data_IF_877715917190
#
_entry.id   IF_877715917190
#
_cell.length_a   1.000
_cell.length_b   1.000
_cell.length_c   1.000
_cell.angle_alpha   90.00
_cell.angle_beta   90.00
_cell.angle_gamma   90.00
#
_symmetry.space_group_name_H-M   'P 1'
#
loop_
_entity.id
_entity.type
_entity.pdbx_description
1 polymer ?
#
# COMPACT_ATOMS: atom_id res chain seq x y z
N UNK A 1 -26.80 -22.42 51.85
CA UNK A 1 -27.87 -23.40 52.17
C UNK A 1 -28.82 -22.58 51.66
N UNK A 2 -30.01 -23.27 50.47
CA UNK A 2 -31.06 -22.82 50.30
C UNK A 2 -32.26 -22.68 51.51
N UNK A 3 -32.59 -21.30 50.66
CA UNK A 3 -33.76 -20.84 51.46
C UNK A 3 -35.18 -22.28 51.77
N UNK A 4 -35.07 -22.36 53.40
CA UNK A 4 -36.48 -23.18 53.88
C UNK A 4 -37.84 -23.09 52.77
N UNK A 5 -38.06 -22.00 51.92
CA UNK A 5 -38.97 -21.51 51.36
C UNK A 5 -38.87 -22.25 49.88
N UNK A 6 -37.39 -21.92 49.43
CA UNK A 6 -36.82 -22.10 48.42
C UNK A 6 -36.80 -23.46 48.51
N UNK A 7 -36.34 -24.05 49.32
CA UNK A 7 -36.63 -25.89 49.53
C UNK A 7 -37.67 -26.62 49.25
N UNK A 8 -38.64 -26.14 50.15
CA UNK A 8 -39.76 -26.38 49.63
C UNK A 8 -40.92 -25.93 48.43
N UNK A 9 -40.21 -25.01 47.48
CA UNK A 9 -40.57 -24.59 46.25
C UNK A 9 -42.08 -23.73 46.56
N UNK A 10 -41.93 -22.90 47.64
CA UNK A 10 -43.10 -22.44 47.60
C UNK A 10 -42.64 -20.90 47.89
N UNK A 11 -43.60 -20.11 48.01
CA UNK A 11 -43.30 -18.28 48.36
C UNK A 11 -43.42 -17.96 49.64
N UNK A 12 -42.61 -16.85 50.27
CA UNK A 12 -42.63 -16.35 51.82
C UNK A 12 -44.13 -16.20 51.94
N UNK A 13 -44.86 -15.77 51.09
CA UNK A 13 -46.58 -15.67 51.17
C UNK A 13 -47.28 -16.83 51.50
N UNK A 14 -46.85 -17.86 51.19
CA UNK A 14 -47.49 -19.07 51.06
C UNK A 14 -48.08 -18.99 52.44
N UNK A 15 -49.27 -19.85 52.27
CA UNK A 15 -49.95 -20.21 53.77
C UNK A 15 -49.57 -21.68 54.42
N UNK A 16 -49.82 -21.83 55.67
CA UNK A 16 -49.63 -23.02 56.32
C UNK A 16 -50.33 -24.70 55.64
N UNK A 17 -51.68 -23.82 54.66
CA UNK A 17 -51.87 -25.33 54.14
C UNK A 17 -50.78 -25.45 53.16
N UNK A 18 -50.22 -24.59 51.84
CA UNK A 18 -49.20 -24.60 50.42
C UNK A 18 -48.18 -25.32 51.79
N UNK A 19 -47.53 -25.00 52.65
CA UNK A 19 -46.58 -25.67 53.75
C UNK A 19 -46.38 -27.00 53.57
N UNK A 20 -47.83 -27.60 54.32
CA UNK A 20 -47.82 -28.96 54.46
C UNK A 20 -48.13 -29.54 53.21
N UNK A 21 -48.67 -28.81 52.42
CA UNK A 21 -48.99 -29.61 50.79
C UNK A 21 -47.78 -30.05 50.26
N UNK A 22 -46.78 -28.93 50.63
CA UNK A 22 -45.34 -28.90 49.90
C UNK A 22 -44.65 -30.05 50.29
N UNK A 23 -44.73 -30.38 51.86
CA UNK A 23 -43.47 -30.74 52.74
C UNK A 23 -44.68 -32.50 52.00
N UNK A 24 -45.39 -32.56 52.14
CA UNK A 24 -46.13 -34.15 51.86
C UNK A 24 -46.16 -34.77 50.38
N UNK A 25 -45.93 -33.94 49.08
CA UNK A 25 -45.24 -33.86 48.21
C UNK A 25 -43.68 -34.38 48.00
N UNK A 26 -42.71 -33.37 48.59
CA UNK A 26 -41.68 -33.75 48.76
C UNK A 26 -41.11 -35.21 48.94
N UNK A 27 -41.67 -35.15 50.43
CA UNK A 27 -41.60 -36.24 51.45
C UNK A 27 -41.81 -37.94 50.90
N UNK A 28 -42.79 -37.59 49.98
CA UNK A 28 -42.98 -38.76 49.34
C UNK A 28 -42.12 -39.06 47.97
N UNK A 29 -41.38 -37.88 47.87
CA UNK A 29 -40.52 -38.06 46.71
C UNK A 29 -39.07 -38.62 46.48
N UNK A 30 -38.64 -38.24 47.98
CA UNK A 30 -37.11 -37.94 48.48
C UNK A 30 -37.38 -39.37 49.82
N UNK A 31 -38.77 -39.82 50.11
CA UNK A 31 -38.47 -41.00 51.30
C UNK A 31 -37.86 -41.64 50.93
N UNK A 32 -36.67 -42.43 51.70
CA UNK A 32 -35.84 -43.26 52.03
C UNK A 32 -36.45 -44.58 51.25
N UNK A 33 -37.54 -45.08 51.87
CA UNK A 33 -38.15 -46.13 51.20
C UNK A 33 -38.37 -46.16 49.19
N UNK A 34 -38.84 -45.46 49.21
CA UNK A 34 -39.01 -44.78 47.62
C UNK A 34 -37.89 -44.56 46.92
N UNK A 35 -36.32 -43.43 47.58
CA UNK A 35 -35.84 -43.47 46.37
C UNK A 35 -34.15 -43.21 47.75
N UNK A 36 -33.79 -44.62 47.47
CA UNK A 36 -32.21 -44.79 48.07
C UNK A 36 -31.52 -44.24 47.86
N UNK A 37 -31.30 -43.19 47.14
CA UNK A 37 -30.27 -42.45 46.94
C UNK A 37 -29.56 -41.15 47.34
N UNK A 38 -28.22 -41.67 47.97
CA UNK A 38 -27.31 -40.59 48.74
C UNK A 38 -27.89 -39.22 48.74
N UNK A 39 -28.25 -38.57 47.76
CA UNK A 39 -28.60 -37.23 47.46
C UNK A 39 -30.42 -37.18 47.85
N UNK A 40 -31.28 -38.09 47.37
CA UNK A 40 -32.38 -38.32 48.27
C UNK A 40 -32.48 -38.01 49.48
N UNK A 41 -31.46 -38.75 50.57
CA UNK A 41 -31.33 -38.85 51.86
C UNK A 41 -31.65 -37.09 52.05
N UNK A 42 -30.50 -36.29 51.18
CA UNK A 42 -29.61 -35.16 51.83
C UNK A 42 -30.51 -34.10 51.66
N UNK A 43 -31.66 -34.22 50.79
CA UNK A 43 -32.74 -33.87 50.49
C UNK A 43 -34.30 -33.87 51.01
N UNK A 44 -34.06 -35.00 51.59
CA UNK A 44 -35.12 -35.43 52.77
C UNK A 44 -34.99 -34.47 54.01
N UNK A 45 -33.59 -34.62 54.82
CA UNK A 45 -33.42 -34.05 55.95
C UNK A 45 -33.49 -32.66 55.50
N UNK A 46 -33.11 -31.82 54.21
CA UNK A 46 -33.54 -30.38 54.02
C UNK A 46 -34.75 -29.99 54.31
N UNK A 47 -35.73 -30.90 53.68
CA UNK A 47 -37.05 -31.30 53.59
C UNK A 47 -38.00 -31.05 54.78
N UNK A 48 -37.07 -31.76 55.54
CA UNK A 48 -37.90 -32.13 56.75
C UNK A 48 -37.38 -31.00 57.69
N UNK A 49 -36.14 -30.14 57.84
CA UNK A 49 -35.80 -29.27 57.94
C UNK A 49 -36.30 -27.70 57.75
N UNK A 50 -36.35 -27.77 56.72
CA UNK A 50 -37.50 -26.31 56.44
C UNK A 50 -38.99 -26.54 56.72
N UNK A 51 -39.78 -27.53 56.91
CA UNK A 51 -41.08 -28.28 57.36
C UNK A 51 -41.05 -27.89 58.60
N UNK A 52 -39.99 -28.34 59.58
CA UNK A 52 -39.96 -27.97 61.28
C UNK A 52 -39.59 -26.63 61.46
N UNK A 53 -38.93 -26.01 60.26
CA UNK A 53 -38.73 -24.48 60.45
C UNK A 53 -40.09 -23.44 60.44
N UNK A 54 -40.71 -23.90 59.13
CA UNK A 54 -42.05 -22.91 58.65
C UNK A 54 -43.50 -23.49 58.74
N UNK A 55 -43.33 -24.66 59.04
CA UNK A 55 -44.89 -24.99 59.97
C UNK A 55 -45.40 -24.68 61.57
N UNK A 56 -44.19 -23.90 62.33
CA UNK A 56 -44.82 -23.48 63.69
C UNK A 56 -44.07 -21.84 63.24
N UNK A 57 -45.77 -21.40 63.80
CA UNK A 57 -45.47 -19.95 63.23
C UNK A 57 -44.41 -18.76 64.26
N UNK A 58 -43.76 -18.95 65.26
CA UNK A 58 -43.08 -18.10 66.35
C UNK A 58 -41.81 -18.52 65.89
N UNK A 59 -41.47 -20.23 65.03
CA UNK A 59 -39.90 -20.30 64.21
C UNK A 59 -40.09 -19.84 63.25
N UNK A 60 -41.63 -19.90 62.23
CA UNK A 60 -41.50 -18.72 60.55
C UNK A 60 -40.91 -17.54 60.93
N UNK A 61 -41.54 -16.95 61.87
CA UNK A 61 -40.98 -15.50 62.50
C UNK A 61 -39.44 -15.29 62.74
N UNK A 62 -39.19 -15.64 63.64
CA UNK A 62 -37.81 -15.68 64.15
C UNK A 62 -37.23 -15.74 62.50
N UNK A 63 -37.21 -17.00 61.74
CA UNK A 63 -36.32 -17.66 60.64
C UNK A 63 -36.57 -16.11 59.84
N UNK A 64 -37.82 -15.60 59.53
CA UNK A 64 -38.30 -14.38 58.98
C UNK A 64 -37.27 -13.29 59.14
N UNK A 65 -37.22 -12.93 60.45
CA UNK A 65 -36.61 -12.23 60.83
C UNK A 65 -34.75 -11.84 60.59
N UNK A 66 -34.55 -13.59 60.62
CA UNK A 66 -32.90 -13.49 60.53
C UNK A 66 -32.66 -13.30 58.78
N UNK A 67 -33.41 -14.04 58.16
CA UNK A 67 -33.19 -13.72 56.85
C UNK A 67 -33.95 -12.67 55.54
N UNK A 68 -34.53 -12.09 56.85
CA UNK A 68 -34.66 -10.67 56.07
C UNK A 68 -33.42 -9.48 55.60
N UNK A 69 -32.57 -9.46 56.28
CA UNK A 69 -31.04 -8.99 56.04
C UNK A 69 -30.69 -9.34 54.69
N UNK A 70 -30.24 -10.80 54.95
CA UNK A 70 -29.52 -11.53 53.67
C UNK A 70 -30.34 -11.50 52.53
N UNK A 71 -31.71 -11.40 52.25
CA UNK A 71 -32.81 -10.54 51.33
C UNK A 71 -32.55 -9.48 50.90
N UNK A 72 -32.49 -8.70 51.44
CA UNK A 72 -32.90 -7.15 51.19
C UNK A 72 -30.90 -6.99 50.52
N UNK A 73 -30.07 -7.46 51.29
CA UNK A 73 -28.77 -7.48 50.58
C UNK A 73 -28.78 -7.99 49.54
N UNK A 74 -29.12 -9.08 48.94
CA UNK A 74 -28.86 -9.95 48.00
C UNK A 74 -29.59 -9.53 46.63
N UNK A 75 -30.79 -8.72 46.76
CA UNK A 75 -31.68 -8.01 45.85
C UNK A 75 -31.41 -6.63 45.64
N UNK A 76 -30.62 -6.44 46.68
CA UNK A 76 -29.80 -4.44 46.40
C UNK A 76 -28.58 -4.78 45.69
N UNK A 77 -27.80 -6.16 45.75
CA UNK A 77 -27.02 -6.75 44.99
C UNK A 77 -26.99 -6.99 43.41
N UNK A 78 -28.23 -7.72 42.93
CA UNK A 78 -28.78 -8.17 41.76
C UNK A 78 -29.33 -6.61 41.29
N UNK A 79 -29.70 -5.90 41.83
CA UNK A 79 -30.39 -4.79 40.91
C UNK A 79 -29.02 -3.89 40.87
N UNK A 80 -27.93 -3.49 41.86
CA UNK A 80 -26.47 -3.17 41.49
C UNK A 80 -26.22 -3.91 39.79
N UNK A 81 -26.20 -4.89 40.07
CA UNK A 81 -25.03 -5.68 39.08
C UNK A 81 -26.16 -5.34 37.24
N UNK A 82 -27.40 -5.62 37.69
CA UNK A 82 -28.49 -5.04 36.73
C UNK A 82 -28.24 -3.76 36.35
N UNK A 83 -28.11 -2.99 36.79
CA UNK A 83 -27.83 -1.18 36.90
C UNK A 83 -26.45 -0.85 35.88
N UNK A 84 -25.31 -1.80 36.50
CA UNK A 84 -24.63 -1.97 35.91
C UNK A 84 -24.48 -2.15 34.55
N UNK A 85 -25.01 -3.67 34.19
CA UNK A 85 -25.13 -4.06 32.73
C UNK A 85 -25.83 -3.29 32.07
N UNK A 86 -26.78 -2.63 32.34
CA UNK A 86 -28.05 -1.70 31.78
C UNK A 86 -26.27 -0.41 31.18
N UNK A 87 -26.27 0.25 31.70
CA UNK A 87 -25.19 1.16 31.87
C UNK A 87 -23.70 0.72 30.94
N UNK A 88 -23.43 -0.37 31.18
CA UNK A 88 -22.67 -0.97 30.36
C UNK A 88 -22.56 -0.67 28.97
N UNK A 89 -23.81 -1.33 28.92
CA UNK A 89 -24.56 -1.37 27.30
C UNK A 89 -25.26 -0.21 26.43
N UNK A 90 -25.50 0.53 27.52
CA UNK A 90 -25.99 1.83 27.07
C UNK A 90 -24.70 2.66 26.87
N UNK A 91 -22.88 2.63 27.41
CA UNK A 91 -22.27 2.95 27.14
C UNK A 91 -21.13 2.62 25.82
N UNK A 92 -21.78 1.73 25.80
CA UNK A 92 -20.79 0.34 24.59
C UNK A 92 -21.41 0.65 23.07
N UNK A 93 -22.84 1.29 23.43
CA UNK A 93 -23.69 1.64 21.90
C UNK A 93 -23.68 3.07 21.84
N UNK A 94 -23.11 3.92 22.63
CA UNK A 94 -22.84 5.14 22.39
C UNK A 94 -21.12 5.36 21.93
N UNK A 95 -20.66 3.98 22.50
CA UNK A 95 -19.16 4.43 21.84
C UNK A 95 -19.41 3.82 20.67
N UNK A 96 -20.28 2.81 20.14
CA UNK A 96 -19.86 2.11 18.91
C UNK A 96 -20.93 3.26 17.91
N UNK A 97 -22.04 4.15 18.45
CA UNK A 97 -22.35 5.31 17.20
C UNK A 97 -21.82 6.12 17.06
N UNK A 98 -20.80 6.82 18.20
CA UNK A 98 -19.43 7.92 18.65
C UNK A 98 -18.40 7.26 17.16
N UNK A 99 -18.24 5.93 17.07
CA UNK A 99 -17.42 5.58 16.11
C UNK A 99 -17.81 5.37 14.76
N UNK A 100 -19.17 5.14 14.49
CA UNK A 100 -19.63 5.11 13.51
C UNK A 100 -19.80 6.33 12.65
N UNK A 101 -20.27 7.06 13.46
CA UNK A 101 -20.28 8.91 13.54
C UNK A 101 -19.21 9.30 13.28
N UNK A 102 -17.63 8.85 13.69
CA UNK A 102 -16.54 9.38 13.47
C UNK A 102 -16.05 8.82 12.04
N UNK A 103 -16.65 7.81 11.39
CA UNK A 103 -16.15 6.33 10.66
C UNK A 103 -16.75 7.57 9.43
N UNK A 104 -17.81 7.75 9.75
CA UNK A 104 -18.72 8.83 8.50
C UNK A 104 -18.39 9.93 8.37
N UNK A 105 -17.51 10.79 9.18
CA UNK A 105 -17.02 12.36 9.18
C UNK A 105 -15.53 11.74 8.32
N UNK A 106 -15.04 10.82 8.58
CA UNK A 106 -13.73 10.49 8.11
C UNK A 106 -14.27 10.10 6.60
N UNK A 107 -14.85 9.63 5.89
CA UNK A 107 -15.78 9.27 4.89
C UNK A 107 -16.11 10.71 3.52
N UNK A 108 -17.01 11.84 4.68
CA UNK A 108 -16.97 13.10 4.35
C UNK A 108 -15.87 13.97 4.08
N UNK A 109 -14.59 13.96 4.60
CA UNK A 109 -13.44 14.99 4.65
C UNK A 109 -12.80 14.65 2.66
N UNK A 110 -13.03 13.49 2.12
CA UNK A 110 -12.08 13.58 1.08
C UNK A 110 -12.97 12.96 -0.03
N UNK A 111 -14.12 13.46 -0.66
CA UNK A 111 -14.77 13.34 -1.83
C UNK A 111 -13.98 14.14 -3.02
N UNK A 112 -13.31 14.14 -3.63
CA UNK A 112 -13.17 15.24 -4.61
C UNK A 112 -14.07 15.62 -5.43
N UNK A 113 -14.21 17.46 -5.30
CA UNK A 113 -15.07 17.78 -5.82
C UNK A 113 -15.31 17.57 -7.08
N UNK A 114 -15.72 16.35 -7.75
CA UNK A 114 -16.03 15.58 -9.04
C UNK A 114 -17.60 16.48 -9.12
N UNK A 115 -17.88 17.02 -10.07
CA UNK A 115 -18.70 17.51 -11.02
C UNK A 115 -19.78 16.48 -11.22
N UNK A 116 -21.12 16.47 -11.02
CA UNK A 116 -21.94 14.97 -11.21
C UNK A 116 -21.59 14.34 -12.99
N UNK A 117 -21.83 15.22 -13.60
CA UNK A 117 -20.52 14.64 -15.13
C UNK A 117 -19.50 13.79 -15.27
N UNK A 118 -18.36 14.34 -14.34
CA UNK A 118 -17.25 13.29 -13.69
C UNK A 118 -17.59 12.50 -12.97
N UNK A 119 -17.97 12.46 -12.01
CA UNK A 119 -19.08 11.07 -11.21
C UNK A 119 -19.78 9.85 -11.82
N UNK A 120 -20.71 10.58 -13.03
CA UNK A 120 -21.35 9.40 -13.94
C UNK A 120 -20.30 8.72 -14.87
N UNK A 121 -19.53 9.98 -15.35
CA UNK A 121 -17.96 8.77 -16.47
C UNK A 121 -16.87 8.13 -15.27
N UNK A 122 -16.79 8.28 -14.15
CA UNK A 122 -16.28 7.25 -13.16
C UNK A 122 -16.83 6.10 -13.33
N UNK A 123 -18.33 6.31 -12.89
CA UNK A 123 -19.09 5.22 -12.79
C UNK A 123 -19.36 4.21 -14.26
N UNK A 124 -19.36 5.05 -14.92
CA UNK A 124 -19.34 3.94 -16.39
C UNK A 124 -18.24 3.60 -16.44
N UNK A 125 -17.08 3.69 -16.19
CA UNK A 125 -15.52 3.52 -16.17
C UNK A 125 -15.78 2.26 -15.33
N UNK A 126 -15.83 2.48 -14.49
CA UNK A 126 -15.77 1.16 -13.46
C UNK A 126 -16.68 0.11 -13.87
N UNK A 127 -17.48 -0.03 -13.88
CA UNK A 127 -18.81 -0.76 -14.84
C UNK A 127 -18.18 -1.12 -16.25
N UNK A 128 -17.70 -0.56 -16.94
CA UNK A 128 -16.97 -1.14 -18.14
C UNK A 128 -15.85 -1.88 -17.73
N UNK A 129 -15.21 -1.57 -16.80
CA UNK A 129 -13.48 -2.11 -16.24
C UNK A 129 -13.84 -3.67 -15.60
N UNK A 130 -15.17 -3.63 -15.08
CA UNK A 130 -15.85 -5.01 -14.32
C UNK A 130 -16.28 -6.02 -15.72
N UNK A 131 -16.93 -5.24 -16.65
CA UNK A 131 -17.27 -6.50 -17.66
C UNK A 131 -16.20 -6.65 -18.60
N UNK A 132 -15.42 -6.06 -18.52
CA UNK A 132 -13.96 -6.42 -19.49
C UNK A 132 -12.91 -7.43 -18.71
N UNK A 133 -12.82 -7.45 -17.20
CA UNK A 133 -12.82 -8.34 -16.22
C UNK A 133 -13.18 -9.59 -16.23
N UNK A 134 -14.79 -9.60 -16.20
CA UNK A 134 -15.58 -10.49 -16.54
C UNK A 134 -15.25 -11.76 -17.68
N UNK A 135 -15.26 -10.95 -18.72
CA UNK A 135 -14.51 -11.40 -19.99
C UNK A 135 -13.01 -12.26 -20.22
N UNK A 136 -12.98 -11.54 -19.53
CA UNK A 136 -11.08 -12.17 -19.07
C UNK A 136 -10.46 -11.25 -19.93
N UNK A 137 -10.79 -9.65 -20.29
CA UNK A 137 -9.82 -9.32 -21.29
C UNK A 137 -9.03 -8.31 -20.18
N UNK A 138 -8.20 -8.98 -19.53
CA UNK A 138 -7.94 -8.49 -18.33
C UNK A 138 -6.35 -7.21 -18.39
N UNK A 139 -6.06 -6.88 -19.58
CA UNK A 139 -5.20 -5.87 -20.04
C UNK A 139 -5.72 -4.80 -20.74
N UNK A 140 -7.04 -4.72 -21.30
CA UNK A 140 -8.50 -4.01 -21.16
C UNK A 140 -8.45 -3.20 -19.78
N UNK A 141 -8.83 -4.53 -19.31
CA UNK A 141 -9.51 -3.71 -17.77
C UNK A 141 -8.20 -3.37 -16.70
N UNK A 142 -6.78 -3.77 -17.30
CA UNK A 142 -6.15 -3.10 -16.13
C UNK A 142 -5.44 -1.68 -16.93
N UNK A 143 -5.96 -1.19 -17.80
CA UNK A 143 -5.46 0.02 -18.55
C UNK A 143 -6.69 0.98 -18.24
N UNK A 144 -8.16 0.00 -18.08
CA UNK A 144 -9.70 0.97 -17.57
C UNK A 144 -9.46 1.63 -15.99
N UNK A 145 -8.93 0.16 -14.87
CA UNK A 145 -8.23 0.15 -14.04
C UNK A 145 -7.26 1.74 -13.14
N UNK A 146 -6.40 1.97 -14.31
CA UNK A 146 -5.39 2.80 -13.92
C UNK A 146 -6.09 4.21 -13.91
N UNK A 147 -6.87 4.32 -15.26
CA UNK A 147 -7.28 6.03 -15.95
C UNK A 147 -8.27 6.08 -14.24
N UNK A 148 -9.02 4.89 -13.86
CA UNK A 148 -9.78 5.16 -12.32
C UNK A 148 -9.25 5.78 -11.42
N UNK A 149 -8.38 4.77 -10.76
CA UNK A 149 -7.42 5.18 -10.19
C UNK A 149 -6.41 6.55 -9.48
N UNK A 150 -6.30 6.81 -11.47
CA UNK A 150 -5.93 8.45 -11.09
C UNK A 150 -6.85 9.62 -10.59
N UNK A 151 -8.29 9.07 -10.95
CA UNK A 151 -9.27 10.19 -10.77
C UNK A 151 -9.75 9.60 -9.02
N UNK A 152 -10.08 8.37 -8.75
CA UNK A 152 -10.55 7.97 -8.08
C UNK A 152 -9.45 6.80 -6.85
N UNK A 153 -8.31 7.00 -6.42
CA UNK A 153 -7.15 6.88 -5.57
C UNK A 153 -7.80 5.90 -5.05
N UNK A 154 -9.21 5.38 -4.48
CA UNK A 154 -9.76 4.77 -3.19
C UNK A 154 -10.49 3.41 -3.80
N UNK A 155 -11.13 3.66 -4.91
CA UNK A 155 -11.78 2.61 -5.93
C UNK A 155 -10.54 1.27 -6.16
N UNK A 156 -11.60 0.07 -4.56
CA UNK A 156 -10.81 -1.03 -4.25
C UNK A 156 -11.14 -1.94 -5.83
N UNK A 157 -12.16 -1.59 -6.21
CA UNK A 157 -12.12 -2.89 -7.65
C UNK A 157 -11.10 -2.62 -9.03
N UNK A 158 -10.57 -1.47 -8.79
CA UNK A 158 -9.17 -1.36 -10.01
C UNK A 158 -8.32 -1.87 -9.46
N UNK A 159 -7.86 -1.55 -7.92
CA UNK A 159 -7.21 -2.08 -7.63
C UNK A 159 -6.76 -3.96 -7.51
N UNK A 160 -8.14 -4.48 -6.90
CA UNK A 160 -8.07 -5.97 -7.43
C UNK A 160 -7.89 -6.52 -8.71
N UNK A 161 -8.62 -5.57 -9.89
CA UNK A 161 -8.28 -5.66 -11.08
C UNK A 161 -6.78 -5.78 -11.58
N UNK A 162 -6.11 -4.54 -11.15
CA UNK A 162 -4.35 -4.82 -11.81
C UNK A 162 -3.81 -5.89 -10.60
N UNK A 163 -4.37 -6.57 -9.96
CA UNK A 163 -3.68 -7.75 -8.94
C UNK A 163 -4.07 -9.06 -9.70
N UNK A 164 -5.34 -9.06 -10.46
CA UNK A 164 -5.47 -10.33 -11.25
C UNK A 164 -4.79 -10.36 -12.88
N UNK A 165 -4.28 -8.77 -12.94
CA UNK A 165 -3.49 -8.58 -14.30
C UNK A 165 -1.91 -9.16 -13.99
N UNK A 166 -1.80 -8.45 -12.67
CA UNK A 166 -0.35 -8.98 -12.14
C UNK A 166 0.00 -10.71 -12.08
N UNK A 167 -1.12 -11.08 -11.59
CA UNK A 167 -0.60 -12.55 -11.52
C UNK A 167 -1.26 -13.48 -12.49
N UNK A 168 -1.88 -13.03 -13.81
CA UNK A 168 -2.00 -13.49 -15.13
C UNK A 168 -0.17 -13.02 -15.88
N UNK A 169 0.31 -12.39 -14.98
CA UNK A 169 2.01 -12.24 -15.43
C UNK A 169 2.47 -12.94 -14.90
N UNK A 170 2.18 -13.53 -13.33
CA UNK A 170 3.04 -14.06 -13.35
C UNK A 170 3.91 -13.34 -11.92
N UNK A 171 3.55 -12.30 -11.75
CA UNK A 171 3.79 -11.51 -10.56
C UNK A 171 3.28 -11.29 -9.36
N UNK A 172 3.48 -12.44 -8.56
CA UNK A 172 2.98 -12.54 -7.59
C UNK A 172 3.16 -11.84 -6.26
N UNK A 173 3.70 -11.19 -6.40
CA UNK A 173 4.14 -10.28 -5.32
C UNK A 173 3.35 -8.94 -5.73
N UNK A 174 3.50 -8.29 -6.82
CA UNK A 174 3.05 -6.92 -7.32
C UNK A 174 1.17 -7.35 -6.85
N UNK A 175 1.07 -8.23 -6.83
CA UNK A 175 -0.39 -8.87 -7.36
C UNK A 175 -0.83 -9.24 -5.66
N UNK A 176 -0.36 -9.55 -4.59
CA UNK A 176 -0.35 -9.74 -3.25
C UNK A 176 -0.42 -8.34 -2.89
N UNK A 177 0.38 -7.14 -3.21
CA UNK A 177 0.69 -5.68 -2.70
C UNK A 177 -0.83 -5.05 -3.29
N UNK A 178 -1.16 -5.18 -4.47
CA UNK A 178 -2.72 -4.91 -5.11
C UNK A 178 -3.78 -5.69 -4.33
N UNK A 179 -4.00 -6.38 -3.80
CA UNK A 179 -4.43 -7.23 -3.30
C UNK A 179 -5.14 -6.71 -1.79
N UNK A 180 -3.59 -6.31 -1.46
CA UNK A 180 -3.62 -5.37 0.22
C UNK A 180 -4.39 -4.48 0.02
N UNK A 181 -4.35 -3.36 -1.46
CA UNK A 181 -4.81 -1.88 -1.24
C UNK A 181 -6.51 -2.62 -1.49
N UNK A 182 -6.66 -3.02 -2.57
CA UNK A 182 -8.23 -3.79 -2.47
C UNK A 182 -8.93 -3.74 -0.91
N UNK A 183 -8.01 -4.73 -0.20
CA UNK A 183 -8.57 -5.13 1.11
C UNK A 183 -8.69 -3.76 2.06
N UNK A 184 -7.96 -2.98 2.03
CA UNK A 184 -7.29 -1.62 2.98
C UNK A 184 -8.71 -0.70 2.50
N UNK A 185 -9.32 -0.68 1.27
CA UNK A 185 -10.28 0.71 0.65
C UNK A 185 -11.76 0.13 0.76
N UNK A 186 -12.02 -1.78 0.58
CA UNK A 186 -12.94 -2.07 0.76
C UNK A 186 -13.03 -3.97 2.13
N UNK A 187 -12.91 -3.01 3.46
CA UNK A 187 -12.36 -4.13 4.59
C UNK A 187 -14.00 -5.28 4.39
N UNK A 188 -15.03 -4.89 4.29
CA UNK A 188 -16.15 -5.40 3.97
C UNK A 188 -16.05 -6.63 3.05
N UNK A 189 -15.12 -6.52 2.10
CA UNK A 189 -15.42 -7.77 0.63
C UNK A 189 -14.38 -8.45 1.05
N UNK A 190 -14.37 -9.65 1.95
CA UNK A 190 -13.83 -11.37 2.04
C UNK A 190 -13.36 -11.61 1.28
N UNK A 191 -13.30 -11.36 -0.21
CA UNK A 191 -12.95 -12.07 -1.68
C UNK A 191 -11.11 -11.58 -1.24
N UNK A 192 -11.19 -10.20 -1.33
CA UNK A 192 -10.00 -9.70 -1.39
C UNK A 192 -9.12 -9.95 -0.29
N UNK A 193 -9.99 -9.96 0.70
CA UNK A 193 -8.76 -10.23 2.13
C UNK A 193 -8.48 -11.62 1.72
N UNK A 194 -8.90 -12.39 1.48
CA UNK A 194 -8.81 -14.19 1.27
C UNK A 194 -7.50 -14.14 0.38
N UNK A 195 -7.96 -13.21 -1.03
CA UNK A 195 -6.52 -13.15 -2.14
C UNK A 195 -5.74 -12.02 -1.56
N UNK A 196 -5.64 -11.51 -0.76
CA UNK A 196 -4.27 -10.96 -0.17
C UNK A 196 -4.10 -12.04 0.51
N UNK A 197 -4.17 -12.69 1.87
CA UNK A 197 -3.88 -13.60 2.67
C UNK A 197 -3.34 -15.21 2.06
N UNK A 198 -3.67 -15.75 1.05
CA UNK A 198 -3.10 -16.20 -0.28
C UNK A 198 -1.96 -16.14 -0.67
N UNK A 199 -1.75 -15.02 -1.37
CA UNK A 199 -1.19 -14.71 -2.38
C UNK A 199 0.21 -14.31 -1.39
N UNK A 200 0.21 -13.20 0.20
CA UNK A 200 1.37 -13.58 0.84
C UNK A 200 2.09 -14.35 0.99
N UNK A 201 1.39 -15.61 1.23
CA UNK A 201 1.96 -16.56 1.69
C UNK A 201 2.80 -17.39 0.13
N UNK A 202 2.32 -17.31 -0.99
CA UNK A 202 2.81 -17.41 -2.56
C UNK A 202 3.86 -16.48 -2.62
N UNK A 203 4.08 -15.37 -2.13
CA UNK A 203 5.35 -14.70 -3.09
C UNK A 203 6.47 -14.51 -1.82
N UNK A 204 6.00 -15.05 -0.52
CA UNK A 204 7.26 -15.18 0.40
C UNK A 204 7.77 -16.95 -0.01
N UNK A 205 7.35 -18.03 -0.75
CA UNK A 205 7.73 -18.90 -0.90
C UNK A 205 8.32 -18.61 -2.62
N UNK A 206 7.95 -17.76 -3.39
CA UNK A 206 8.27 -17.31 -5.00
C UNK A 206 9.56 -16.99 -4.71
N UNK A 207 10.81 -18.08 -5.26
CA UNK A 207 12.10 -17.23 -5.32
C UNK A 207 12.21 -15.69 -6.09
N UNK A 208 12.40 -15.08 -5.54
CA UNK A 208 12.44 -13.66 -5.86
C UNK A 208 12.15 -14.01 -7.87
N UNK A 209 11.64 -13.23 -8.28
CA UNK A 209 11.10 -12.96 -9.65
C UNK A 209 12.14 -12.31 -9.98
N UNK A 210 13.18 -12.07 -10.84
CA UNK A 210 13.44 -11.71 -11.90
C UNK A 210 12.30 -11.31 -12.23
N UNK A 211 12.06 -10.16 -11.88
CA UNK A 211 11.11 -9.15 -13.09
C UNK A 211 11.98 -9.01 -14.27
N UNK A 212 11.51 -9.50 -14.96
CA UNK A 212 12.32 -9.62 -16.34
C UNK A 212 12.79 -8.81 -16.91
N UNK A 213 14.28 -9.28 -16.43
CA UNK A 213 15.41 -7.84 -16.18
C UNK A 213 15.55 -8.20 -17.80
N UNK A 214 15.10 -7.39 -18.41
CA UNK A 214 14.77 -7.59 -19.78
C UNK A 214 16.50 -7.78 -20.44
N UNK A 215 16.52 -8.98 -20.76
CA UNK A 215 18.01 -8.89 -21.36
C UNK A 215 18.57 -8.18 -22.35
N UNK A 216 17.65 -7.39 -22.91
CA UNK A 216 17.11 -6.27 -23.74
C UNK A 216 17.39 -4.76 -23.18
N UNK A 217 17.78 -4.78 -21.82
CA UNK A 217 18.04 -3.51 -21.27
C UNK A 217 19.45 -3.02 -21.42
N UNK A 218 20.36 -4.58 -21.00
CA UNK A 218 21.61 -4.61 -21.19
C UNK A 218 22.11 -4.14 -22.34
N UNK A 219 21.85 -5.02 -23.83
CA UNK A 219 22.43 -4.67 -24.92
C UNK A 219 22.43 -3.81 -25.86
N UNK A 220 21.33 -2.72 -25.22
CA UNK A 220 21.48 -1.06 -26.10
C UNK A 220 22.66 -0.67 -25.57
N UNK A 221 23.31 -0.12 -23.99
CA UNK A 221 24.03 0.64 -23.16
C UNK A 221 25.33 -0.33 -23.91
N UNK A 222 25.46 -1.35 -24.11
CA UNK A 222 26.86 -2.14 -24.29
C UNK A 222 26.65 -1.90 -26.03
N UNK A 223 25.93 -1.53 -26.85
CA UNK A 223 25.78 -1.35 -28.10
C UNK A 223 26.59 0.45 -28.04
N UNK A 224 26.18 1.10 -27.48
CA UNK A 224 25.96 2.33 -27.27
C UNK A 224 27.68 2.80 -26.36
N UNK A 225 28.60 1.99 -25.52
CA UNK A 225 29.31 1.86 -25.28
C UNK A 225 30.80 1.83 -26.37
N UNK A 226 30.03 0.35 -26.94
CA UNK A 226 31.36 -0.36 -28.17
C UNK A 226 31.54 0.92 -29.41
N UNK A 227 30.22 2.02 -29.73
CA UNK A 227 30.29 2.81 -30.51
C UNK A 227 31.57 4.09 -30.31
N UNK A 228 30.82 3.98 -28.98
CA UNK A 228 31.86 5.13 -28.15
C UNK A 228 33.25 4.55 -28.30
N UNK A 229 33.56 3.37 -28.01
CA UNK A 229 35.13 3.13 -27.99
C UNK A 229 36.09 3.11 -29.19
N UNK A 230 34.65 2.50 -30.08
CA UNK A 230 35.37 2.76 -32.04
C UNK A 230 35.70 4.09 -31.79
N UNK A 231 34.65 4.66 -31.82
CA UNK A 231 34.89 6.18 -32.02
C UNK A 231 35.86 6.85 -31.21
N UNK A 232 36.48 6.54 -30.40
CA UNK A 232 37.28 6.67 -29.47
C UNK A 232 38.73 6.11 -30.32
N UNK A 233 38.71 4.95 -30.57
CA UNK A 233 39.93 4.21 -31.43
C UNK A 233 40.33 5.05 -33.05
N UNK A 234 39.19 5.27 -33.66
CA UNK A 234 39.55 6.35 -34.91
C UNK A 234 39.99 7.09 -34.36
N UNK A 235 39.38 7.96 -33.12
CA UNK A 235 39.93 9.79 -33.11
C UNK A 235 41.75 9.32 -32.90
N UNK A 236 41.94 8.17 -32.15
CA UNK A 236 43.74 8.21 -31.72
C UNK A 236 44.16 7.78 -32.74
N UNK A 237 44.04 6.97 -34.25
CA UNK A 237 44.82 6.33 -35.43
C UNK A 237 44.37 7.25 -36.46
N UNK A 238 43.48 8.00 -36.67
CA UNK A 238 43.27 8.82 -37.39
C UNK A 238 43.78 10.55 -37.06
N UNK A 239 44.23 10.99 -38.42
CA UNK A 239 44.96 12.34 -38.05
C UNK A 239 44.78 12.91 -39.61
N UNK A 240 43.67 13.77 -39.05
CA UNK A 240 42.78 15.01 -39.40
C UNK A 240 43.39 16.28 -39.59
N UNK A 241 42.94 17.02 -40.65
CA UNK A 241 43.19 18.31 -40.18
C UNK A 241 42.40 18.88 -39.35
N UNK A 242 42.96 20.48 -38.76
CA UNK A 242 41.11 21.08 -38.10
C UNK A 242 40.24 21.75 -38.77
N UNK A 243 39.48 21.83 -38.38
CA UNK A 243 37.90 22.39 -38.98
C UNK A 243 37.81 23.54 -39.03
N UNK A 244 38.21 24.10 -38.07
CA UNK A 244 38.04 25.86 -37.55
C UNK A 244 39.50 26.45 -37.41
N UNK A 245 40.57 26.08 -37.49
CA UNK A 245 41.98 26.98 -37.10
C UNK A 245 41.70 28.27 -36.69
N UNK A 246 41.11 29.12 -37.44
CA UNK A 246 40.85 30.83 -36.87
C UNK A 246 39.68 30.74 -35.71
N UNK A 247 39.54 29.86 -34.95
CA UNK A 247 38.53 29.84 -33.77
C UNK A 247 39.46 29.39 -32.62
N UNK A 248 39.94 29.97 -31.81
CA UNK A 248 41.36 29.58 -30.55
C UNK A 248 40.43 28.35 -29.80
N UNK A 249 38.94 28.39 -29.43
CA UNK A 249 38.67 27.63 -28.16
C UNK A 249 38.40 26.04 -29.12
N UNK A 250 38.60 26.07 -30.45
CA UNK A 250 38.42 24.78 -31.61
C UNK A 250 39.06 24.34 -31.95
N UNK A 251 40.36 25.23 -32.29
CA UNK A 251 41.56 25.45 -33.04
C UNK A 251 41.91 23.88 -33.21
N UNK A 252 41.76 23.08 -32.19
CA UNK A 252 42.00 21.91 -32.39
C UNK A 252 41.03 20.68 -32.92
N UNK A 253 39.78 21.27 -33.05
CA UNK A 253 38.85 20.09 -33.61
C UNK A 253 38.46 19.68 -35.10
N UNK A 254 38.57 18.37 -35.49
CA UNK A 254 38.52 17.74 -36.35
C UNK A 254 37.06 17.20 -36.99
N UNK A 255 36.88 17.72 -38.24
CA UNK A 255 35.19 16.97 -38.48
C UNK A 255 35.19 15.62 -37.39
N UNK A 256 36.34 14.48 -37.79
CA UNK A 256 35.88 13.25 -36.68
C UNK A 256 35.96 13.53 -35.37
N UNK A 257 36.04 14.44 -34.49
CA UNK A 257 36.17 14.94 -32.95
C UNK A 257 34.34 15.12 -33.17
N UNK A 258 34.43 16.40 -34.20
CA UNK A 258 32.68 16.36 -34.26
C UNK A 258 32.23 15.65 -34.46
N UNK A 259 32.09 14.27 -35.41
CA UNK A 259 31.02 13.75 -35.63
C UNK A 259 31.15 12.60 -34.50
N UNK A 260 32.23 11.89 -33.68
CA UNK A 260 32.68 11.72 -32.56
C UNK A 260 31.52 11.72 -31.61
N UNK A 261 31.34 13.24 -31.35
CA UNK A 261 30.65 14.07 -29.94
C UNK A 261 29.21 13.22 -30.73
N UNK A 262 28.60 13.91 -31.89
CA UNK A 262 27.22 13.87 -32.41
C UNK A 262 26.58 12.71 -32.06
N UNK A 263 27.71 11.66 -33.10
CA UNK A 263 27.48 10.04 -32.85
C UNK A 263 27.69 9.71 -31.58
N UNK A 264 27.88 9.54 -30.30
CA UNK A 264 27.79 9.42 -29.47
C UNK A 264 27.13 9.34 -28.51
N UNK A 265 26.48 10.76 -28.64
CA UNK A 265 25.43 11.75 -27.80
C UNK A 265 24.06 10.93 -28.61
N UNK A 266 23.94 10.99 -29.74
CA UNK A 266 22.87 9.99 -30.16
C UNK A 266 22.68 8.46 -30.16
N UNK A 267 23.60 7.77 -30.01
CA UNK A 267 23.62 6.49 -29.53
C UNK A 267 23.30 6.36 -28.12
N UNK A 268 24.14 7.06 -27.43
CA UNK A 268 23.81 7.74 -25.85
C UNK A 268 21.66 7.24 -25.95
N UNK A 269 21.24 8.63 -26.66
CA UNK A 269 19.98 8.96 -26.56
C UNK A 269 19.04 8.16 -26.88
N UNK A 270 19.74 7.03 -28.19
CA UNK A 270 18.58 5.88 -28.88
C UNK A 270 18.73 4.62 -27.78
N UNK A 271 19.84 4.93 -27.02
CA UNK A 271 20.07 3.56 -25.84
C UNK A 271 19.23 3.52 -25.07
N UNK A 272 19.07 5.22 -24.27
CA UNK A 272 18.51 5.42 -23.72
C UNK A 272 16.83 5.16 -24.12
N UNK A 273 16.08 5.53 -25.21
CA UNK A 273 15.24 5.41 -25.40
C UNK A 273 14.61 4.14 -25.99
N UNK A 274 15.46 2.92 -25.85
CA UNK A 274 15.24 1.68 -26.04
C UNK A 274 15.64 0.90 -25.18
N UNK A 275 16.28 0.85 -24.04
CA UNK A 275 16.73 0.58 -22.78
C UNK A 275 16.02 0.66 -21.90
N UNK A 276 14.29 0.55 -21.87
CA UNK A 276 13.25 0.51 -20.84
C UNK A 276 13.74 1.71 -19.50
N UNK A 277 13.78 2.28 -19.18
CA UNK A 277 14.87 2.44 -18.05
C UNK A 277 14.58 4.29 -17.70
N UNK A 278 13.73 4.44 -18.72
CA UNK A 278 13.02 5.89 -18.42
C UNK A 278 11.75 5.63 -17.63
N UNK A 279 11.54 4.24 -17.08
CA UNK A 279 9.99 4.01 -16.85
C UNK A 279 9.50 4.42 -15.76
N UNK A 280 10.06 5.35 -14.82
CA UNK A 280 9.79 6.05 -14.01
C UNK A 280 10.11 7.41 -13.47
N UNK A 281 9.77 8.17 -14.77
CA UNK A 281 9.38 9.21 -14.65
C UNK A 281 8.03 9.82 -14.51
N UNK A 282 7.29 9.41 -13.62
CA UNK A 282 5.95 9.54 -12.17
C UNK A 282 6.89 10.67 -11.57
N UNK A 283 7.24 11.41 -11.64
CA UNK A 283 7.82 12.33 -10.78
C UNK A 283 5.94 13.11 -10.33
N UNK A 284 5.35 12.24 -9.34
CA UNK A 284 4.28 13.30 -8.78
C UNK A 284 4.56 14.74 -8.63
N UNK A 285 4.69 15.53 -9.37
CA UNK A 285 4.60 17.24 -9.37
C UNK A 285 2.89 17.28 -8.69
N UNK A 286 2.85 17.35 -7.26
CA UNK A 286 2.07 18.18 -6.59
C UNK A 286 2.80 19.32 -6.29
N UNK A 287 2.69 20.26 -7.43
CA UNK A 287 2.67 21.78 -7.05
C UNK A 287 2.85 22.54 -8.03
N UNK A 288 1.38 23.56 -7.90
CA UNK A 288 1.60 24.51 -9.66
C UNK A 288 2.48 25.50 -9.79
N UNK A 289 3.76 25.50 -9.25
CA UNK A 289 4.97 26.90 -8.88
C UNK A 289 5.68 26.81 -10.01
N UNK A 290 5.91 25.34 -10.50
CA UNK A 290 7.15 25.02 -10.92
C UNK A 290 7.18 24.84 -12.49
N UNK A 291 6.44 25.23 -13.93
CA UNK A 291 6.45 25.22 -14.96
C UNK A 291 7.09 24.81 -15.61
N UNK A 292 9.00 24.82 -15.10
CA UNK A 292 10.13 24.46 -15.81
C UNK A 292 10.79 23.06 -15.46
N UNK A 293 10.46 22.40 -16.63
CA UNK A 293 10.57 20.90 -16.32
C UNK A 293 13.01 20.69 -16.03
N UNK A 294 12.87 19.83 -15.72
CA UNK A 294 14.42 19.97 -15.61
C UNK A 294 15.64 20.02 -16.79
N UNK A 295 15.08 19.44 -17.84
CA UNK A 295 15.29 19.65 -18.95
C UNK A 295 15.48 20.96 -19.83
N UNK A 296 14.09 21.55 -19.51
CA UNK A 296 14.30 22.63 -19.76
C UNK A 296 15.18 23.87 -18.87
N UNK A 297 15.19 23.87 -17.63
CA UNK A 297 16.28 24.02 -17.40
C UNK A 297 17.92 23.99 -17.47
N UNK A 298 18.12 22.79 -17.74
CA UNK A 298 19.12 22.25 -18.39
C UNK A 298 19.56 22.48 -20.39
N UNK A 299 18.19 22.86 -20.72
CA UNK A 299 18.26 24.02 -21.94
C UNK A 299 18.26 25.34 -21.82
N UNK A 300 17.81 25.96 -21.09
CA UNK A 300 18.20 27.13 -20.93
C UNK A 300 19.88 27.35 -20.08
N UNK A 301 20.74 26.61 -19.82
CA UNK A 301 22.11 26.56 -18.65
C UNK A 301 22.32 25.84 -19.67
N UNK A 302 22.30 24.92 -20.40
CA UNK A 302 23.43 24.18 -21.72
C UNK A 302 24.34 25.05 -22.54
N UNK A 303 23.78 26.48 -22.90
CA UNK A 303 24.82 27.50 -23.16
C UNK A 303 25.87 28.01 -22.50
N UNK A 304 25.90 27.62 -21.49
CA UNK A 304 26.72 28.65 -20.25
C UNK A 304 27.66 27.72 -19.55
N UNK A 305 27.73 26.31 -19.97
CA UNK A 305 29.01 24.90 -19.44
C UNK A 305 28.11 23.70 -18.68
N UNK A 306 27.99 22.70 -20.14
CA UNK A 306 27.89 21.78 -18.69
C UNK A 306 28.20 21.08 -17.86
N UNK A 307 29.38 20.86 -17.40
CA UNK A 307 29.84 20.98 -16.19
C UNK A 307 29.17 22.04 -14.86
N UNK A 308 28.78 23.14 -15.28
CA UNK A 308 28.24 23.99 -14.05
C UNK A 308 26.81 23.38 -14.15
N UNK A 309 25.97 23.29 -15.22
CA UNK A 309 24.75 22.54 -15.14
C UNK A 309 24.90 21.33 -14.20
N UNK A 310 25.70 20.37 -14.46
CA UNK A 310 25.93 19.36 -14.01
C UNK A 310 25.64 19.14 -12.11
N UNK A 311 26.98 20.43 -12.17
CA UNK A 311 27.47 20.55 -10.41
C UNK A 311 26.25 20.98 -9.67
N UNK A 312 25.20 21.90 -10.21
CA UNK A 312 24.08 22.97 -9.83
C UNK A 312 23.30 21.25 -9.69
N UNK A 313 23.13 20.32 -10.43
CA UNK A 313 22.11 18.92 -10.00
C UNK A 313 22.50 18.50 -9.43
N UNK A 314 24.07 17.74 -9.22
CA UNK A 314 24.63 17.67 -7.89
C UNK A 314 24.39 17.85 -6.78
N UNK A 315 24.43 19.28 -6.55
CA UNK A 315 23.87 20.09 -5.28
C UNK A 315 22.49 19.83 -5.19
N UNK A 316 21.69 19.92 -5.51
CA UNK A 316 20.28 20.12 -5.77
C UNK A 316 19.93 18.32 -5.77
N UNK A 317 20.52 17.57 -5.63
CA UNK A 317 20.00 15.78 -5.61
C UNK A 317 20.73 15.53 -3.77
N UNK A 318 21.94 16.21 -3.46
CA UNK A 318 22.59 16.43 -2.60
C UNK A 318 22.09 16.91 -1.31
N UNK A 319 21.01 18.11 -1.73
CA UNK A 319 20.26 18.49 -0.93
C UNK A 319 19.06 18.32 -0.44
N UNK A 320 18.50 17.28 -1.54
CA UNK A 320 16.74 16.56 -1.20
C UNK A 320 16.79 15.24 -0.29
N UNK A 321 18.26 14.92 -0.35
CA UNK A 321 18.29 13.51 -0.15
C UNK A 321 17.64 12.37 -0.54
N UNK A 322 16.85 12.78 -2.21
CA UNK A 322 16.24 11.95 -2.53
C UNK A 322 16.96 11.90 -4.12
N UNK A 323 17.31 10.90 -4.95
CA UNK A 323 18.28 10.86 -5.78
C UNK A 323 17.67 10.42 -6.82
N UNK A 324 16.84 11.39 -7.53
CA UNK A 324 15.95 10.96 -9.21
C UNK A 324 17.34 10.26 -9.80
N UNK A 325 17.40 8.86 -10.39
CA UNK A 325 17.93 8.12 -10.81
C UNK A 325 18.26 8.50 -12.30
N UNK A 326 17.53 8.85 -13.09
CA UNK A 326 17.68 8.94 -14.91
C UNK A 326 18.44 10.19 -14.96
N UNK A 327 18.42 11.58 -14.72
CA UNK A 327 19.21 12.39 -15.12
C UNK A 327 20.83 12.44 -14.49
N UNK A 328 21.00 11.51 -13.45
CA UNK A 328 22.43 11.05 -12.81
C UNK A 328 22.72 10.10 -13.84
N UNK A 329 22.56 9.36 -14.43
CA UNK A 329 23.02 7.70 -15.03
C UNK A 329 23.10 8.73 -16.53
N UNK A 330 22.40 9.71 -17.16
CA UNK A 330 22.65 10.44 -18.51
C UNK A 330 23.69 11.83 -18.33
N UNK A 331 24.34 11.79 -17.19
CA UNK A 331 25.02 12.78 -16.70
C UNK A 331 26.39 11.78 -16.80
N UNK A 332 26.11 10.46 -15.96
CA UNK A 332 27.33 9.35 -15.84
C UNK A 332 28.02 9.02 -17.23
N UNK A 333 26.47 8.59 -17.88
CA UNK A 333 26.94 8.27 -19.65
C UNK A 333 27.74 9.58 -20.07
N UNK A 334 27.28 10.91 -20.29
CA UNK A 334 27.73 11.93 -21.43
C UNK A 334 29.53 12.01 -20.63
N UNK A 335 29.51 12.14 -19.05
CA UNK A 335 31.01 11.98 -18.70
C UNK A 335 31.75 10.91 -18.89
N UNK A 336 31.48 9.45 -18.73
CA UNK A 336 32.19 8.59 -19.50
C UNK A 336 32.60 8.13 -20.84
N UNK A 337 31.72 8.88 -21.93
CA UNK A 337 31.99 8.77 -22.95
C UNK A 337 32.78 9.90 -23.20
N UNK A 338 32.39 11.34 -22.79
CA UNK A 338 33.44 12.43 -22.66
C UNK A 338 35.20 11.20 -22.06
N UNK A 339 35.19 10.71 -21.13
CA UNK A 339 36.43 10.39 -21.04
C UNK A 339 37.12 9.94 -21.77
N UNK A 340 36.35 8.68 -22.51
CA UNK A 340 36.63 7.81 -23.51
C UNK A 340 37.12 8.30 -24.61
N UNK A 341 36.14 9.54 -25.18
CA UNK A 341 36.64 10.12 -26.11
C UNK A 341 38.15 11.24 -25.77
N UNK A 342 38.44 11.97 -24.73
CA UNK A 342 39.55 12.73 -24.07
C UNK A 342 40.90 11.78 -23.86
N UNK A 343 40.50 10.12 -23.41
CA UNK A 343 41.65 8.93 -23.83
C UNK A 343 42.32 8.93 -25.04
N UNK A 344 40.83 8.74 -26.02
CA UNK A 344 41.28 8.45 -27.27
C UNK A 344 42.13 9.97 -28.14
N UNK A 345 42.05 11.03 -27.56
CA UNK A 345 42.48 12.50 -28.26
C UNK A 345 43.77 12.62 -26.54
N UNK A 346 44.25 11.85 -26.18
CA UNK A 346 45.85 12.47 -25.62
C UNK A 346 46.52 11.58 -26.38
N UNK A 347 46.40 11.16 -27.94
CA UNK A 347 48.08 11.47 -28.49
C UNK A 347 47.92 12.44 -29.89
N UNK A 348 47.01 13.23 -29.37
CA UNK A 348 46.91 14.69 -30.23
C UNK A 348 47.07 15.84 -29.43
N UNK A 349 47.79 15.46 -28.23
CA UNK A 349 48.18 16.42 -26.78
C UNK A 349 46.93 17.04 -25.77
N UNK A 350 47.51 17.76 -24.76
CA UNK A 350 46.71 18.09 -23.95
C UNK A 350 45.92 19.35 -24.04
N UNK A 351 45.85 20.21 -24.78
CA UNK A 351 45.19 21.23 -25.81
C UNK A 351 43.47 20.85 -25.99
N UNK A 352 43.60 19.62 -26.89
CA UNK A 352 42.31 19.32 -27.44
C UNK A 352 41.97 18.86 -26.63
N UNK A 353 42.45 17.71 -25.37
CA UNK A 353 41.61 17.54 -24.42
C UNK A 353 41.23 18.42 -23.23
N UNK A 354 41.70 19.08 -23.04
CA UNK A 354 41.11 20.88 -21.97
C UNK A 354 39.66 21.08 -22.99
N UNK A 355 39.76 20.85 -24.07
CA UNK A 355 39.18 21.79 -25.67
C UNK A 355 37.48 20.41 -25.31
N UNK A 356 38.20 19.31 -25.23
CA UNK A 356 36.77 18.81 -24.99
C UNK A 356 36.37 18.49 -24.07
N UNK A 357 36.79 18.12 -22.80
CA UNK A 357 36.00 18.20 -21.53
C UNK A 357 35.59 20.03 -21.69
N UNK A 358 36.15 20.68 -21.76
CA UNK A 358 35.27 22.54 -21.71
C UNK A 358 34.12 22.07 -22.11
N UNK A 359 33.93 22.20 -23.76
CA UNK A 359 33.14 22.15 -24.78
C UNK A 359 32.25 21.03 -25.26
N UNK A 360 32.98 19.74 -25.42
CA UNK A 360 32.64 18.36 -25.82
C UNK A 360 30.91 17.61 -25.29
N UNK A 361 31.11 18.28 -23.99
CA UNK A 361 29.84 17.69 -23.26
C UNK A 361 28.83 18.66 -23.58
N UNK A 362 28.88 19.90 -24.39
CA UNK A 362 27.60 20.06 -24.75
C UNK A 362 27.12 20.06 -26.07
N UNK A 363 27.83 19.60 -26.47
CA UNK A 363 27.87 19.10 -27.89
C UNK A 363 27.30 17.57 -27.74
N UNK A 364 27.62 16.70 -26.76
CA UNK A 364 27.55 15.39 -27.19
C UNK A 364 25.85 15.46 -26.21
N UNK A 365 26.13 16.19 -24.97
CA UNK A 365 24.66 16.23 -24.60
C UNK A 365 23.39 16.89 -25.53
N UNK A 366 23.63 17.77 -26.60
CA UNK A 366 22.50 18.32 -27.37
C UNK A 366 22.45 17.22 -28.06
N UNK A 367 23.23 16.20 -28.72
CA UNK A 367 22.99 15.07 -29.75
C UNK A 367 22.15 14.65 -28.90
N UNK A 368 22.13 14.08 -27.63
CA UNK A 368 21.86 12.65 -26.79
C UNK A 368 20.01 13.25 -26.59
N UNK A 369 19.45 14.74 -26.51
CA UNK A 369 18.71 15.02 -26.35
C UNK A 369 18.14 15.11 -27.55
N UNK A 370 18.61 15.02 -28.61
CA UNK A 370 17.58 15.26 -30.04
C UNK A 370 17.55 13.40 -30.45
N UNK A 371 18.55 12.59 -30.12
CA UNK A 371 18.08 11.24 -30.20
C UNK A 371 16.92 10.35 -29.34
N UNK A 372 17.20 11.43 -27.81
CA UNK A 372 15.83 10.94 -27.17
C UNK A 372 14.61 11.20 -27.58
N UNK A 373 14.80 12.82 -27.98
CA UNK A 373 13.22 13.14 -28.34
C UNK A 373 12.86 12.23 -30.00
N UNK A 374 13.72 12.02 -30.84
CA UNK A 374 13.61 11.05 -32.02
C UNK A 374 13.03 9.70 -31.57
N UNK A 375 13.67 9.46 -30.80
CA UNK A 375 12.99 7.65 -29.91
C UNK A 375 12.13 8.60 -29.53
N UNK A 376 11.15 8.93 -28.25
CA UNK A 376 10.29 9.50 -28.35
C UNK A 376 8.82 9.75 -28.94
N UNK A 377 8.96 10.43 -30.07
CA UNK A 377 7.81 10.54 -31.30
C UNK A 377 7.67 9.00 -31.83
N UNK A 378 9.12 8.26 -32.10
CA UNK A 378 8.37 7.12 -32.45
C UNK A 378 7.60 5.82 -31.47
N UNK A 379 7.40 6.30 -30.39
CA UNK A 379 6.67 5.31 -29.07
C UNK A 379 5.26 5.90 -29.26
N UNK A 380 5.33 6.93 -29.61
CA UNK A 380 3.92 7.86 -29.45
C UNK A 380 2.68 7.54 -31.01
N UNK A 381 3.27 6.98 -31.94
CA UNK A 381 2.94 6.61 -33.23
C UNK A 381 2.52 5.15 -33.46
#
# INVERSE_FOLDING_TARGET
MPDHYEVLGIDREADDAAVRQAYRRLARTYHPDVNDSPEARAQFEAVQSAYETLSEPLRRQAYDALTARDHEQRQAEEIRERMRRIREEREAKEAEELRRRADARRMDHVRPTFDEHEYRALRADVDEMQKLANRGELAAASLLAKRILEIDPRQADAYAVQADFALAQGDVRTAATAYAFAAQFAPDNAVYLRQYEALTVAAARAPQSRVARDERAGRPLTLAFATILGLACYLALAREPALVPQFGPLSEWTAGVLMAFVVSGFALGLAGAWGGYLSSWSISMESSVQRVGPVVWVLILAPFSFPLCAAVQWWFAYRRRGWSHPAFRLMILVIAGLAILAVGGLPSGWGLVGQMLLWGGNVMGIAALLGWALGDVRNRV
#
